data_IF_017753733644
#
_entry.id   IF_017753733644
#
_cell.length_a   1.000
_cell.length_b   1.000
_cell.length_c   1.000
_cell.angle_alpha   90.00
_cell.angle_beta   90.00
_cell.angle_gamma   90.00
#
_symmetry.space_group_name_H-M   'P 1'
#
loop_
_entity.id
_entity.type
_entity.pdbx_description
1 polymer ?
#
# COMPACT_ATOMS: atom_id res chain seq x y z
N UNK A 1 1.43 18.82 -5.02
CA UNK A 1 1.66 17.52 -3.73
C UNK A 1 1.73 16.51 -4.47
N UNK A 2 3.00 15.84 -4.33
CA UNK A 2 2.81 14.35 -5.08
C UNK A 2 2.06 13.63 -4.93
N UNK A 3 1.44 12.53 -5.75
CA UNK A 3 0.68 11.72 -5.86
C UNK A 3 1.31 10.32 -5.71
N UNK A 4 0.71 9.53 -5.10
CA UNK A 4 1.49 7.81 -5.22
C UNK A 4 1.19 7.36 -6.76
N UNK A 5 1.84 6.30 -7.27
CA UNK A 5 1.29 6.07 -8.71
C UNK A 5 -0.03 5.04 -8.42
N UNK A 6 -0.77 4.35 -9.42
CA UNK A 6 -1.45 3.32 -8.95
C UNK A 6 -0.59 2.06 -9.02
N UNK A 7 0.35 2.16 -10.22
CA UNK A 7 1.18 1.01 -9.77
C UNK A 7 1.96 0.34 -8.56
N UNK A 8 2.25 0.93 -7.79
CA UNK A 8 2.36 1.12 -6.39
C UNK A 8 1.55 0.15 -6.06
N UNK A 9 0.08 0.02 -6.04
CA UNK A 9 -0.64 -0.84 -5.59
C UNK A 9 -0.68 -2.22 -6.30
N UNK A 10 -0.59 -2.44 -6.95
CA UNK A 10 -0.57 -3.86 -8.10
C UNK A 10 0.05 -5.02 -7.45
N UNK A 11 -0.03 -6.05 -6.99
CA UNK A 11 0.30 -7.02 -6.34
C UNK A 11 1.60 -7.86 -7.70
N UNK A 12 2.42 -8.04 -7.33
CA UNK A 12 3.75 -8.94 -7.55
C UNK A 12 3.15 -10.55 -7.99
N UNK A 13 4.02 -11.35 -8.43
CA UNK A 13 3.56 -13.00 -8.58
C UNK A 13 3.74 -13.41 -7.14
N UNK A 14 4.96 -12.99 -6.72
CA UNK A 14 5.07 -13.49 -5.04
C UNK A 14 4.15 -12.95 -3.93
N UNK A 15 3.32 -11.95 -3.98
CA UNK A 15 1.96 -11.55 -3.56
C UNK A 15 0.69 -11.84 -3.80
N UNK A 16 0.42 -12.55 -4.65
CA UNK A 16 -0.48 -13.02 -5.38
C UNK A 16 -1.72 -14.05 -4.23
N UNK A 17 -0.97 -14.49 -3.19
CA UNK A 17 -1.87 -15.62 -2.34
C UNK A 17 -2.00 -14.82 -1.18
N UNK A 18 -0.77 -13.75 -1.22
CA UNK A 18 -0.45 -13.07 0.17
C UNK A 18 -1.46 -11.38 0.07
N UNK A 19 -1.70 -10.75 -0.76
CA UNK A 19 -2.43 -9.46 -0.93
C UNK A 19 -0.65 -8.76 -0.84
N UNK A 20 -1.45 -7.38 -1.21
CA UNK A 20 -0.21 -5.89 -0.78
C UNK A 20 0.05 -6.07 0.73
N UNK A 21 1.87 -5.80 1.11
CA UNK A 21 2.24 -5.93 2.14
C UNK A 21 1.75 -4.25 2.56
N UNK A 22 1.90 -4.02 4.16
CA UNK A 22 1.33 -2.42 4.58
C UNK A 22 2.01 -2.71 6.18
N UNK A 23 2.18 -1.49 6.55
CA UNK A 23 2.73 -1.20 7.84
C UNK A 23 1.53 -0.90 8.71
N UNK A 24 1.59 -0.97 9.77
CA UNK A 24 0.42 -0.30 10.58
C UNK A 24 1.14 0.75 11.16
N UNK A 25 0.15 1.96 10.96
CA UNK A 25 0.84 3.26 11.35
C UNK A 25 0.46 3.53 13.14
N UNK A 26 -0.83 2.75 13.65
CA UNK A 26 -0.74 3.03 14.87
C UNK A 26 0.66 2.64 15.58
N UNK A 27 1.36 1.68 14.93
CA UNK A 27 2.61 1.05 15.67
C UNK A 27 3.85 1.59 14.99
N UNK A 28 3.93 1.81 13.62
CA UNK A 28 4.94 2.33 12.99
C UNK A 28 4.92 3.65 12.63
N UNK A 29 5.95 4.56 13.34
CA UNK A 29 6.01 6.28 12.86
C UNK A 29 6.42 6.22 11.13
N UNK A 30 6.09 7.29 10.18
CA UNK A 30 6.70 7.63 8.82
C UNK A 30 7.87 6.87 8.97
N UNK A 31 8.88 7.82 9.37
CA UNK A 31 10.65 7.33 9.58
C UNK A 31 10.90 6.27 9.96
N UNK A 32 10.13 5.27 10.68
CA UNK A 32 10.57 4.01 11.39
C UNK A 32 9.91 3.11 10.46
N UNK A 33 8.99 3.13 9.60
CA UNK A 33 8.46 2.59 8.33
C UNK A 33 10.01 2.74 7.48
N UNK A 34 9.81 3.88 6.77
CA UNK A 34 11.06 4.12 5.71
C UNK A 34 12.57 3.43 5.87
N UNK A 35 12.64 3.68 7.26
CA UNK A 35 14.31 2.93 7.63
C UNK A 35 14.22 1.51 7.53
N UNK A 36 13.01 0.55 7.30
CA UNK A 36 13.29 -0.70 7.69
C UNK A 36 13.54 -0.84 5.53
N UNK A 37 13.58 -0.22 4.83
CA UNK A 37 14.17 -0.79 3.47
C UNK A 37 15.26 0.03 2.81
N UNK A 38 15.91 -0.97 1.98
CA UNK A 38 17.42 -0.17 1.83
C UNK A 38 17.49 0.96 0.96
N UNK A 39 16.02 1.08 0.31
CA UNK A 39 15.80 2.54 -0.41
C UNK A 39 14.42 3.18 -0.11
N UNK A 40 14.01 4.18 0.19
CA UNK A 40 12.78 4.65 0.67
C UNK A 40 12.51 6.00 0.09
N UNK A 41 11.48 5.98 -0.94
CA UNK A 41 11.57 7.24 -1.92
C UNK A 41 10.50 8.14 -1.11
N UNK A 42 9.60 7.40 -0.09
CA UNK A 42 8.36 8.49 0.42
C UNK A 42 7.67 6.91 1.25
N UNK A 43 6.83 7.39 2.31
CA UNK A 43 5.55 6.91 2.97
C UNK A 43 4.32 7.65 2.68
N UNK A 44 3.51 6.81 2.27
CA UNK A 44 2.08 7.03 2.35
C UNK A 44 1.17 6.46 2.68
N UNK A 45 -0.10 7.04 3.34
CA UNK A 45 -0.82 5.89 4.13
C UNK A 45 -2.29 5.98 3.64
N UNK A 46 -2.60 5.02 3.86
CA UNK A 46 -4.33 4.39 3.87
C UNK A 46 -5.56 4.50 5.14
N UNK A 47 -6.23 4.29 5.17
CA UNK A 47 -7.52 4.61 5.83
C UNK A 47 -7.81 3.19 5.64
N UNK A 48 -7.85 2.34 6.69
CA UNK A 48 -8.52 0.95 6.68
C UNK A 48 -10.14 0.70 6.14
N UNK A 49 -10.80 1.74 6.89
CA UNK A 49 -12.08 1.53 6.84
C UNK A 49 -12.64 1.88 5.46
N UNK A 50 -11.91 3.03 4.28
CA UNK A 50 -11.94 3.22 2.85
C UNK A 50 -11.46 2.00 2.35
N UNK A 51 -10.57 1.62 2.55
CA UNK A 51 -10.08 0.12 2.02
C UNK A 51 -11.27 -0.74 1.73
N UNK A 52 -11.96 -0.72 2.93
CA UNK A 52 -13.48 -1.69 2.87
C UNK A 52 -14.24 -1.13 2.54
N UNK A 53 -14.42 -0.37 2.60
CA UNK A 53 -15.44 0.47 1.48
C UNK A 53 -15.33 0.16 -0.02
N UNK A 54 -13.78 -0.19 -0.12
CA UNK A 54 -13.88 -1.07 -1.98
C UNK A 54 -13.89 -2.55 -1.90
N UNK A 55 -14.60 -3.26 -0.63
CA UNK A 55 -14.68 -4.83 -0.82
C UNK A 55 -13.32 -5.35 -0.30
N UNK A 56 -12.15 -4.48 -0.25
CA UNK A 56 -10.93 -5.37 0.37
C UNK A 56 -10.95 -5.41 2.03
N UNK A 57 -10.19 -6.26 2.43
CA UNK A 57 -9.66 -6.20 3.71
C UNK A 57 -8.21 -5.72 4.25
N UNK A 58 -7.86 -5.80 5.50
CA UNK A 58 -6.35 -5.52 5.91
C UNK A 58 -6.24 -6.66 6.90
N UNK A 59 -5.89 -7.65 7.02
CA UNK A 59 -5.46 -8.86 7.97
C UNK A 59 -4.28 -8.22 8.55
N UNK A 60 -3.58 -8.55 9.76
CA UNK A 60 -2.54 -7.82 10.57
C UNK A 60 -1.76 -9.31 10.15
N UNK A 61 -0.76 -9.63 9.94
CA UNK A 61 -0.01 -11.08 9.92
C UNK A 61 1.05 -10.78 10.75
N UNK A 62 1.60 -9.67 11.92
CA UNK A 62 3.02 -9.33 12.62
C UNK A 62 2.44 -8.40 13.35
N UNK A 63 3.24 -7.96 14.63
CA UNK A 63 2.94 -6.57 15.43
C UNK A 63 2.74 -5.39 14.24
N UNK A 64 3.48 -5.38 13.93
CA UNK A 64 3.95 -3.88 12.84
C UNK A 64 3.37 -3.64 11.81
N UNK A 65 2.63 -5.37 11.29
CA UNK A 65 2.32 -5.45 9.83
C UNK A 65 1.23 -6.26 9.25
N UNK A 66 0.37 -5.47 8.17
CA UNK A 66 -0.43 -6.52 7.87
C UNK A 66 -0.45 -6.65 5.81
N UNK A 67 -1.49 -7.32 5.83
CA UNK A 67 -1.79 -7.43 4.12
C UNK A 67 -2.89 -6.90 3.99
N UNK A 68 -3.51 -6.13 2.74
CA UNK A 68 -4.26 -5.68 2.11
C UNK A 68 -5.10 -7.31 0.84
N UNK A 69 -5.95 -7.49 1.68
CA UNK A 69 -6.32 -8.51 1.20
C UNK A 69 -7.58 -8.51 0.39
N UNK A 70 -7.61 -9.13 -0.93
CA UNK A 70 -8.98 -9.10 -2.06
C UNK A 70 -8.39 -8.52 -3.55
N UNK A 71 -6.80 -8.02 -3.65
CA UNK A 71 -6.93 -7.35 -4.39
C UNK A 71 -6.62 -8.44 -5.73
N UNK A 72 -6.96 -8.36 -7.17
CA UNK A 72 -6.97 -9.17 -7.86
C UNK A 72 -5.62 -8.96 -8.63
N UNK A 73 -4.62 -10.60 -8.66
CA UNK A 73 -3.51 -10.06 -9.50
C UNK A 73 -3.53 -9.78 -11.13
N UNK A 74 -2.58 -9.13 -11.69
CA UNK A 74 -3.24 -8.25 -12.78
C UNK A 74 -3.28 -9.36 -13.52
N UNK A 75 -2.34 -10.31 -14.15
CA UNK A 75 -3.15 -11.35 -15.20
C UNK A 75 -3.82 -11.76 -14.60
N UNK A 76 -4.48 -12.52 -13.91
CA UNK A 76 -6.18 -12.86 -13.44
C UNK A 76 -6.78 -12.11 -14.14
N UNK A 77 -6.77 -10.86 -13.60
CA UNK A 77 -7.98 -10.06 -14.01
C UNK A 77 -7.11 -8.45 -14.25
N UNK A 78 -6.74 -7.68 -15.47
CA UNK A 78 -6.09 -7.07 -15.16
C UNK A 78 -6.90 -5.44 -14.99
N UNK A 79 -8.74 -5.09 -15.55
CA UNK A 79 -9.67 -4.48 -15.34
C UNK A 79 -9.49 -4.20 -14.33
N UNK A 80 -9.90 -4.92 -13.23
CA UNK A 80 -9.98 -5.08 -11.84
C UNK A 80 -8.43 -4.18 -10.87
N UNK A 81 -7.47 -4.75 -11.65
CA UNK A 81 -6.87 -4.75 -10.70
C UNK A 81 -6.12 -3.21 -11.32
N UNK A 82 -6.19 -2.64 -12.23
CA UNK A 82 -5.96 -1.39 -12.56
C UNK A 82 -7.07 -0.27 -11.73
N UNK A 83 -8.16 -0.56 -11.49
CA UNK A 83 -9.21 0.32 -11.40
C UNK A 83 -9.24 0.02 -9.30
N UNK A 84 -8.66 -1.13 -9.33
CA UNK A 84 -8.59 -1.07 -7.27
C UNK A 84 -7.45 -0.05 -7.16
N UNK A 85 -6.23 -0.77 -8.28
CA UNK A 85 -5.05 0.09 -7.75
C UNK A 85 -4.98 1.71 -7.84
N UNK A 86 -5.89 2.46 -8.33
CA UNK A 86 -6.23 3.70 -8.98
C UNK A 86 -7.15 4.61 -7.99
N UNK A 87 -8.01 3.50 -7.44
CA UNK A 87 -8.76 3.57 -6.06
C UNK A 87 -8.24 4.09 -4.79
N UNK A 88 -7.04 3.38 -4.59
CA UNK A 88 -6.11 3.00 -3.52
C UNK A 88 -5.26 4.30 -3.69
N UNK A 89 -4.61 4.37 -4.71
CA UNK A 89 -4.04 5.41 -4.64
C UNK A 89 -4.59 7.10 -4.60
N UNK A 90 -5.67 7.00 -5.40
CA UNK A 90 -6.47 8.62 -5.22
C UNK A 90 -6.85 8.96 -3.49
N UNK A 91 -7.10 7.63 -2.44
CA UNK A 91 -7.41 7.95 -1.55
C UNK A 91 -6.04 8.24 -0.57
N UNK A 92 -4.81 7.58 -1.19
CA UNK A 92 -3.54 7.69 -0.49
C UNK A 92 -2.79 9.05 0.11
N UNK A 93 -2.29 8.90 0.91
CA UNK A 93 -1.68 10.51 1.26
C UNK A 93 -0.20 10.75 1.41
N UNK A 94 0.23 11.07 1.22
CA UNK A 94 1.99 11.28 1.02
C UNK A 94 2.03 12.00 2.78
N UNK A 95 2.73 11.29 3.61
CA UNK A 95 3.17 11.26 5.03
C UNK A 95 4.19 11.97 5.54
N UNK A 96 5.15 11.28 4.40
CA UNK A 96 6.55 11.05 4.56
C UNK A 96 7.72 11.14 3.21
N UNK A 97 8.24 12.08 3.13
CA UNK A 97 9.35 11.81 1.82
C UNK A 97 10.49 12.22 2.42
N UNK A 98 11.63 11.60 1.34
CA UNK A 98 12.83 11.58 1.53
C UNK A 98 13.24 12.68 1.04
N UNK A 99 13.67 13.70 1.39
CA UNK A 99 14.42 15.15 1.07
C UNK A 99 16.10 15.12 0.69
N UNK A 100 16.39 14.10 1.20
CA UNK A 100 17.47 14.02 0.88
C UNK A 100 18.29 13.57 -0.68
N UNK A 101 17.20 13.60 -1.51
CA UNK A 101 17.61 13.48 -2.76
C UNK A 101 17.44 14.39 -3.22
N UNK A 102 17.58 15.71 -3.18
CA UNK A 102 17.50 16.99 -3.46
C UNK A 102 18.72 17.68 -3.21
#
# INVERSE_FOLDING_TARGET
MGRVEAGAYLLREKEKNRGLSVNIAAICSPQKCAGKFDKCFGVASLHVGRIRELGLDVVADKYDHAYIKGLPYKDDNLAEAERLAGLLAKQSRIVWLDTTLY
#
